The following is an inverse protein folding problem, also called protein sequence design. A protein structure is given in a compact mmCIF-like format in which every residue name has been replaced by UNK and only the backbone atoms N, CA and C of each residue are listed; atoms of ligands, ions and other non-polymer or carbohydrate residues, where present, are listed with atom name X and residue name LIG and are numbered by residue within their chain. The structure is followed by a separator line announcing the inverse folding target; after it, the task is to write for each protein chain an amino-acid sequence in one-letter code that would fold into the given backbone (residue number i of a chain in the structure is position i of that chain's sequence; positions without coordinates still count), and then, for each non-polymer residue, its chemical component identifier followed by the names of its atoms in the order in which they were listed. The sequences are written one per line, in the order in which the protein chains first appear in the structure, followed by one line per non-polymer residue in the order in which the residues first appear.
data_IF_560262001172
#
_entry.id   IF_560262001172
#
_cell.length_a   1.000
_cell.length_b   1.000
_cell.length_c   1.000
_cell.angle_alpha   90.00
_cell.angle_beta   90.00
_cell.angle_gamma   90.00
#
_symmetry.space_group_name_H-M   'P 1'
#
loop_
_entity.id
_entity.type
_entity.pdbx_description
1 polymer ?
#
# COMPACT_ATOMS: atom_id res chain seq x y z
N UNK A 1 15.31 35.69 33.15
CA UNK A 1 14.41 37.05 33.25
C UNK A 1 13.09 36.70 32.08
N UNK A 2 12.06 36.22 32.41
CA UNK A 2 10.65 36.29 31.81
C UNK A 2 10.69 36.85 29.92
N UNK A 3 10.00 35.46 29.38
CA UNK A 3 8.76 35.31 28.90
C UNK A 3 8.46 36.98 28.30
N UNK A 4 8.21 37.45 27.12
CA UNK A 4 7.25 38.25 26.53
C UNK A 4 6.11 37.30 25.56
N UNK A 5 5.12 37.86 25.05
CA UNK A 5 4.54 37.22 24.24
C UNK A 5 3.80 38.80 24.04
N UNK A 6 3.31 39.01 22.96
CA UNK A 6 2.71 39.80 21.84
C UNK A 6 1.61 39.53 21.03
N UNK A 7 0.44 39.88 21.64
CA UNK A 7 -0.64 39.84 20.99
C UNK A 7 -1.19 40.94 20.09
N UNK A 8 -1.80 40.75 18.96
CA UNK A 8 -2.82 41.74 18.57
C UNK A 8 -2.10 42.89 17.52
N UNK A 9 -2.62 43.65 16.19
CA UNK A 9 -3.99 43.61 16.13
C UNK A 9 -3.99 44.13 14.45
N UNK A 10 -5.39 43.88 13.97
CA UNK A 10 -6.08 44.60 13.01
C UNK A 10 -5.54 44.18 11.41
N UNK A 11 -6.11 43.87 10.26
CA UNK A 11 -7.03 44.77 9.65
C UNK A 11 -8.14 43.85 8.73
N UNK A 12 -9.34 44.07 8.66
CA UNK A 12 -9.89 43.49 8.12
C UNK A 12 -10.72 44.07 6.99
N UNK A 13 -11.31 43.14 5.90
CA UNK A 13 -11.61 43.74 4.54
C UNK A 13 -13.10 42.85 4.38
N UNK A 14 -13.96 43.16 4.35
CA UNK A 14 -15.16 43.29 4.05
C UNK A 14 -16.02 42.57 2.73
N UNK A 15 -16.98 41.80 2.84
CA UNK A 15 -17.45 41.66 1.47
C UNK A 15 -18.43 40.53 1.24
N UNK A 16 -19.63 40.75 2.12
CA UNK A 16 -20.77 39.37 2.74
C UNK A 16 -21.38 39.48 0.90
N UNK A 17 -21.63 38.10 0.84
CA UNK A 17 -23.28 38.06 0.43
C UNK A 17 -23.70 36.76 1.28
N UNK A 18 -24.24 36.94 1.82
CA UNK A 18 -25.50 35.47 3.09
C UNK A 18 -25.34 34.55 2.91
N UNK A 19 -25.09 33.72 3.57
CA UNK A 19 -25.84 31.87 3.63
C UNK A 19 -26.35 32.35 5.36
N UNK A 20 -27.50 32.22 5.40
CA UNK A 20 -28.69 32.15 6.51
C UNK A 20 -27.71 30.74 7.48
N UNK A 21 -27.09 30.85 8.65
CA UNK A 21 -26.97 29.92 9.78
C UNK A 21 -28.14 29.11 9.23
N UNK A 22 -28.08 27.80 8.67
CA UNK A 22 -28.58 26.42 9.07
C UNK A 22 -27.90 26.27 10.80
N UNK A 23 -28.33 26.88 11.49
CA UNK A 23 -28.46 25.60 12.77
C UNK A 23 -28.73 24.19 12.77
N UNK A 24 -27.63 24.01 12.00
CA UNK A 24 -27.68 22.56 12.42
C UNK A 24 -26.56 22.40 14.01
N UNK A 25 -27.91 22.45 15.12
CA UNK A 25 -27.43 21.32 16.07
C UNK A 25 -26.48 20.21 16.39
N UNK A 26 -24.93 20.32 15.45
CA UNK A 26 -24.19 19.27 16.12
C UNK A 26 -24.25 19.04 17.58
N UNK A 27 -24.99 18.61 17.76
CA UNK A 27 -24.54 17.78 19.13
C UNK A 27 -23.39 17.36 19.25
N UNK A 28 -22.34 17.71 20.22
CA UNK A 28 -21.09 17.03 20.51
C UNK A 28 -21.20 16.06 20.61
N UNK A 29 -21.55 14.78 20.25
CA UNK A 29 -20.93 13.67 20.33
C UNK A 29 -19.86 13.73 20.24
N UNK A 30 -19.03 13.71 21.06
CA UNK A 30 -17.10 13.01 21.19
C UNK A 30 -17.00 12.53 20.09
N UNK A 31 -16.39 11.85 19.35
CA UNK A 31 -16.28 10.91 18.17
C UNK A 31 -16.07 9.55 19.23
N UNK A 32 -16.76 8.65 19.14
CA UNK A 32 -16.99 7.38 20.26
C UNK A 32 -15.38 7.22 20.38
N UNK A 33 -14.66 7.04 21.27
CA UNK A 33 -13.36 6.88 21.66
C UNK A 33 -12.49 5.99 20.74
N UNK A 34 -11.95 6.28 19.67
CA UNK A 34 -11.28 5.62 19.30
C UNK A 34 -10.89 4.52 20.10
N UNK A 35 -11.06 2.99 19.40
CA UNK A 35 -11.30 1.99 20.24
C UNK A 35 -9.89 1.89 19.63
N UNK A 36 -8.99 2.25 20.80
CA UNK A 36 -7.83 1.29 21.34
C UNK A 36 -7.89 -0.30 20.93
N UNK A 37 -7.47 -0.56 20.23
CA UNK A 37 -7.73 -2.18 19.93
C UNK A 37 -6.93 -2.46 21.26
N UNK A 38 -8.14 -2.74 21.96
CA UNK A 38 -7.43 -3.47 23.75
C UNK A 38 -6.65 -4.68 22.79
N UNK A 39 -5.73 -4.57 23.38
CA UNK A 39 -5.22 -6.05 23.19
C UNK A 39 -5.69 -7.57 23.09
N UNK A 40 -6.54 -7.43 21.42
CA UNK A 40 -7.22 -8.55 21.06
C UNK A 40 -5.73 -9.64 21.14
N UNK A 41 -6.45 -10.91 21.77
CA UNK A 41 -5.57 -11.83 22.02
C UNK A 41 -5.03 -12.77 20.73
N UNK A 42 -4.38 -12.27 20.18
CA UNK A 42 -3.64 -12.22 18.58
C UNK A 42 -2.73 -13.63 19.53
N UNK A 43 -2.86 -15.04 19.29
CA UNK A 43 -1.83 -15.85 19.55
C UNK A 43 -0.49 -15.67 19.52
N UNK A 44 0.05 -15.14 20.45
CA UNK A 44 1.41 -15.12 20.64
C UNK A 44 2.61 -16.03 20.07
N UNK A 45 2.41 -16.47 18.96
CA UNK A 45 3.20 -17.25 17.89
C UNK A 45 4.76 -16.64 18.35
N UNK A 46 6.06 -17.84 18.33
CA UNK A 46 6.98 -17.29 18.65
C UNK A 46 7.81 -16.62 17.69
N UNK A 47 6.89 -15.52 17.37
CA UNK A 47 7.46 -14.66 16.12
C UNK A 47 8.14 -13.50 16.78
N UNK A 48 9.45 -13.12 17.01
CA UNK A 48 9.95 -12.16 17.36
C UNK A 48 10.45 -11.23 15.40
N UNK A 49 9.88 -9.71 15.87
CA UNK A 49 10.41 -8.92 15.07
C UNK A 49 11.76 -8.57 15.13
N UNK A 50 12.82 -9.02 13.62
CA UNK A 50 14.14 -8.85 13.46
C UNK A 50 14.11 -7.46 14.70
N UNK A 51 15.54 -7.37 14.87
CA UNK A 51 15.68 -6.55 15.74
C UNK A 51 16.30 -4.98 14.88
N UNK A 52 16.56 -5.25 13.26
CA UNK A 52 16.76 -4.31 12.57
C UNK A 52 15.40 -3.39 12.51
N UNK A 53 14.68 -3.81 12.08
CA UNK A 53 13.09 -3.37 12.18
C UNK A 53 13.00 -2.01 13.30
N UNK A 54 14.00 -2.49 14.29
CA UNK A 54 13.97 -1.09 15.56
C UNK A 54 14.50 0.16 15.27
N UNK A 55 15.06 0.22 14.35
CA UNK A 55 16.43 1.25 13.64
C UNK A 55 16.38 2.19 12.29
N UNK A 56 15.34 1.31 11.67
CA UNK A 56 15.13 1.63 10.26
C UNK A 56 15.50 2.80 9.60
N UNK A 57 16.19 3.29 9.21
CA UNK A 57 16.56 4.28 7.84
C UNK A 57 16.29 4.39 6.66
N UNK A 58 14.89 4.24 6.41
CA UNK A 58 14.20 3.96 5.15
C UNK A 58 14.62 5.35 3.69
N UNK A 59 14.97 4.68 2.43
CA UNK A 59 14.77 5.54 1.88
C UNK A 59 13.15 4.97 1.00
N UNK A 60 12.20 6.21 0.54
CA UNK A 60 11.07 5.56 0.04
C UNK A 60 11.23 6.11 -1.52
N UNK A 61 10.81 5.55 -2.27
CA UNK A 61 11.10 5.13 -3.88
C UNK A 61 9.43 4.62 -4.61
N UNK A 62 8.88 5.88 -4.98
CA UNK A 62 7.11 6.00 -5.28
C UNK A 62 7.57 5.45 -7.21
N UNK A 63 6.44 4.61 -7.37
CA UNK A 63 6.27 4.26 -8.18
C UNK A 63 5.03 5.21 -9.20
N UNK A 64 5.16 6.82 -8.56
CA UNK A 64 4.50 7.21 -9.30
C UNK A 64 4.86 8.26 -10.34
N UNK A 65 6.33 8.68 -10.05
CA UNK A 65 7.31 9.53 -10.07
C UNK A 65 8.07 9.06 -11.32
N UNK A 66 8.96 9.91 -11.82
CA UNK A 66 10.07 9.63 -12.60
C UNK A 66 11.14 8.90 -11.48
N UNK A 67 12.06 8.07 -11.96
CA UNK A 67 12.36 7.44 -13.46
C UNK A 67 11.66 6.36 -13.82
N UNK A 68 10.41 5.88 -13.25
CA UNK A 68 9.58 5.03 -13.34
C UNK A 68 8.05 5.45 -13.91
N UNK A 69 7.51 6.87 -13.60
CA UNK A 69 6.54 7.25 -14.56
C UNK A 69 7.01 8.57 -15.09
N UNK A 70 6.50 8.76 -16.62
CA UNK A 70 5.57 8.16 -16.98
C UNK A 70 6.63 6.93 -18.08
N UNK A 71 7.45 7.26 -18.15
CA UNK A 71 8.78 6.27 -18.36
C UNK A 71 9.62 5.88 -18.26
N UNK A 72 10.14 4.25 -17.80
CA UNK A 72 10.99 3.86 -16.86
C UNK A 72 12.33 3.32 -17.65
N UNK A 73 12.52 3.91 -18.83
CA UNK A 73 13.86 3.64 -19.90
C UNK A 73 15.35 4.20 -18.73
N UNK A 74 15.10 5.13 -17.97
CA UNK A 74 16.09 5.59 -16.95
C UNK A 74 16.44 5.04 -15.80
N UNK A 75 15.35 3.93 -15.52
CA UNK A 75 15.59 3.04 -14.04
C UNK A 75 16.58 2.36 -14.07
N UNK A 76 17.48 3.03 -13.20
CA UNK A 76 18.72 2.01 -12.84
C UNK A 76 18.50 1.22 -11.21
N UNK A 77 18.49 0.37 -10.86
CA UNK A 77 18.54 -0.44 -10.09
C UNK A 77 19.96 0.02 -8.67
N UNK A 78 20.77 -0.22 -9.26
CA UNK A 78 22.15 0.28 -9.02
C UNK A 78 22.19 1.22 -8.50
N UNK A 79 22.22 2.79 -9.43
CA UNK A 79 22.24 3.57 -9.08
C UNK A 79 21.24 4.20 -8.00
N UNK A 80 20.07 3.20 -7.77
CA UNK A 80 19.23 3.86 -6.53
C UNK A 80 19.97 3.09 -5.63
N UNK A 81 20.50 2.49 -5.38
CA UNK A 81 21.12 1.36 -4.24
C UNK A 81 22.43 2.55 -3.78
N UNK A 82 22.69 3.06 -4.87
CA UNK A 82 23.84 3.41 -4.08
C UNK A 82 23.59 5.10 -3.67
N UNK A 83 22.49 5.43 -4.05
CA UNK A 83 21.94 6.66 -3.37
C UNK A 83 21.56 6.43 -1.77
N UNK A 84 20.71 5.35 -2.28
CA UNK A 84 20.45 4.42 -0.86
C UNK A 84 21.83 4.50 0.22
N UNK A 85 22.80 4.18 -0.06
CA UNK A 85 24.21 4.06 0.43
C UNK A 85 24.76 5.66 0.70
N UNK A 86 24.87 6.03 -0.21
CA UNK A 86 25.42 6.96 -0.24
C UNK A 86 24.65 8.31 0.99
N UNK A 87 23.24 8.39 1.47
CA UNK A 87 22.21 8.62 1.87
C UNK A 87 22.68 8.16 3.41
N UNK A 88 23.39 7.58 3.49
CA UNK A 88 23.54 6.32 4.85
C UNK A 88 22.16 5.73 5.57
N UNK A 89 21.07 5.45 4.05
CA UNK A 89 20.18 4.51 4.23
C UNK A 89 20.61 3.05 4.95
N UNK A 90 19.77 2.21 5.06
CA UNK A 90 19.44 0.67 5.39
C UNK A 90 18.66 -0.25 5.01
N UNK A 91 17.71 0.34 4.91
CA UNK A 91 16.55 -0.15 4.23
C UNK A 91 15.98 0.81 2.53
N UNK A 92 15.33 -0.01 1.99
CA UNK A 92 14.52 0.33 0.52
C UNK A 92 13.25 0.28 0.73
N UNK A 93 12.53 1.58 0.70
CA UNK A 93 10.89 1.12 0.44
C UNK A 93 10.73 1.34 -1.05
N UNK A 94 10.59 -0.36 -1.76
CA UNK A 94 9.91 0.29 -3.28
C UNK A 94 8.80 0.34 -3.58
N UNK A 95 8.40 0.93 -4.38
CA UNK A 95 6.50 0.34 -4.92
C UNK A 95 7.02 0.05 -6.73
N UNK A 96 6.58 -1.67 -6.55
CA UNK A 96 6.53 -2.04 -7.53
C UNK A 96 5.57 -1.89 -8.15
N UNK A 97 4.17 -1.49 -7.68
CA UNK A 97 3.19 -1.11 -8.26
C UNK A 97 2.58 0.63 -7.66
N UNK A 98 2.69 1.06 -8.88
CA UNK A 98 2.25 2.84 -9.32
C UNK A 98 1.09 2.72 -9.90
N UNK A 99 0.83 3.22 -10.97
CA UNK A 99 -0.25 3.51 -12.18
C UNK A 99 0.00 1.82 -12.65
N UNK A 100 0.79 1.53 -12.53
CA UNK A 100 1.30 -0.18 -13.20
C UNK A 100 1.99 -1.40 -12.58
N UNK A 101 2.16 -2.17 -12.84
CA UNK A 101 3.21 -2.98 -12.22
C UNK A 101 4.28 -3.13 -13.29
N UNK A 102 5.58 -2.79 -12.31
CA UNK A 102 7.20 -2.17 -12.78
C UNK A 102 7.64 -3.90 -12.71
N UNK A 103 7.09 -4.92 -12.65
CA UNK A 103 7.21 -6.08 -12.88
C UNK A 103 6.27 -7.12 -13.12
N UNK A 104 6.88 -8.87 -13.61
CA UNK A 104 5.38 -8.85 -14.40
C UNK A 104 4.42 -9.61 -14.31
N UNK A 105 3.73 -8.99 -13.24
CA UNK A 105 2.76 -9.31 -12.77
C UNK A 105 1.21 -10.10 -13.49
N UNK A 106 0.89 -11.60 -13.09
CA UNK A 106 -0.01 -11.69 -13.51
C UNK A 106 -1.60 -11.43 -13.45
N UNK A 107 -1.65 -10.34 -12.74
CA UNK A 107 -3.04 -9.95 -12.53
C UNK A 107 -3.10 -8.54 -12.28
N UNK A 108 -1.75 -7.63 -12.03
CA UNK A 108 -1.90 -6.44 -12.29
C UNK A 108 -1.43 -6.09 -13.70
N UNK A 109 -1.85 -4.67 -13.98
CA UNK A 109 -1.81 -3.99 -14.97
C UNK A 109 -0.42 -3.63 -15.34
N UNK A 110 0.49 -4.63 -16.56
CA UNK A 110 1.52 -4.11 -16.19
C UNK A 110 2.41 -3.12 -16.97
N UNK A 111 3.59 -2.44 -17.04
CA UNK A 111 4.23 -1.29 -17.72
C UNK A 111 4.21 -1.29 -19.25
N UNK A 112 4.05 -1.07 -20.17
CA UNK A 112 3.94 -1.17 -21.70
C UNK A 112 5.56 -1.15 -22.00
N UNK A 113 6.55 -0.40 -21.36
CA UNK A 113 8.06 -0.29 -21.65
C UNK A 113 9.12 -0.97 -20.70
N UNK A 114 8.03 -2.31 -19.86
CA UNK A 114 8.72 -3.09 -18.92
C UNK A 114 9.51 -4.45 -19.85
N UNK A 115 8.70 -4.39 -21.09
CA UNK A 115 9.63 -5.85 -21.50
C UNK A 115 9.69 -7.04 -20.76
N UNK A 116 10.63 -7.39 -21.05
CA UNK A 116 11.34 -8.81 -20.05
C UNK A 116 11.86 -8.33 -18.66
N UNK A 117 11.67 -7.11 -17.96
CA UNK A 117 12.23 -6.54 -17.04
C UNK A 117 11.40 -7.13 -15.57
N UNK A 118 11.95 -6.85 -14.70
CA UNK A 118 11.84 -7.52 -13.43
C UNK A 118 12.07 -6.17 -12.18
N UNK A 119 11.72 -5.25 -11.84
CA UNK A 119 12.65 -4.39 -11.61
C UNK A 119 12.36 -4.73 -9.96
N UNK A 120 11.29 -5.95 -9.36
CA UNK A 120 11.63 -5.79 -7.68
C UNK A 120 13.04 -7.20 -8.05
N UNK A 121 13.22 -8.20 -8.97
CA UNK A 121 14.43 -8.65 -9.05
C UNK A 121 15.76 -7.78 -9.11
N UNK A 122 16.32 -6.79 -9.81
CA UNK A 122 16.97 -6.12 -9.99
C UNK A 122 17.25 -5.22 -8.48
N UNK A 123 15.89 -4.83 -7.92
CA UNK A 123 16.40 -4.43 -6.99
C UNK A 123 16.80 -4.69 -5.89
N UNK A 124 15.98 -6.22 -5.59
CA UNK A 124 16.82 -6.77 -4.77
C UNK A 124 17.91 -7.53 -4.93
N UNK A 125 18.26 -7.97 -5.50
CA UNK A 125 19.55 -8.09 -6.19
C UNK A 125 20.53 -7.42 -5.64
N UNK A 126 20.27 -5.95 -5.71
CA UNK A 126 21.05 -4.95 -5.90
C UNK A 126 21.57 -4.69 -4.20
N UNK A 127 20.04 -4.97 -3.82
CA UNK A 127 19.91 -4.30 -2.01
C UNK A 127 20.60 -5.43 -1.49
N UNK A 128 20.38 -6.77 -1.85
CA UNK A 128 21.51 -8.51 -0.91
C UNK A 128 23.14 -8.22 -1.12
N UNK A 129 23.34 -7.43 -2.25
CA UNK A 129 24.91 -7.52 -2.61
C UNK A 129 25.30 -6.20 -1.42
N UNK A 130 24.73 -4.95 -1.40
CA UNK A 130 24.87 -4.06 -0.53
C UNK A 130 24.63 -4.58 0.79
N UNK A 131 23.86 -5.58 1.66
CA UNK A 131 23.52 -5.99 2.83
C UNK A 131 22.56 -5.08 3.53
N UNK A 132 21.45 -4.53 2.60
CA UNK A 132 20.35 -3.83 2.69
C UNK A 132 19.22 -4.26 2.57
N UNK A 133 18.40 -4.16 3.41
CA UNK A 133 16.63 -4.37 3.55
C UNK A 133 16.32 -3.98 2.75
N UNK A 134 14.94 -4.66 1.97
CA UNK A 134 13.82 -4.74 0.88
C UNK A 134 12.97 -4.58 1.60
N UNK A 135 11.67 -3.91 1.35
CA UNK A 135 10.07 -4.10 1.00
C UNK A 135 9.12 -3.88 0.47
N UNK A 136 8.34 -4.35 -0.49
CA UNK A 136 8.07 -4.15 -1.15
C UNK A 136 6.39 -2.96 -0.69
N UNK A 137 6.12 -1.61 -1.07
CA UNK A 137 4.94 -1.23 -0.89
C UNK A 137 4.30 -0.83 -1.87
N UNK A 138 3.20 -1.64 -1.14
CA UNK A 138 1.68 -1.70 -2.05
C UNK A 138 0.82 -0.45 -1.32
N UNK A 139 0.24 0.59 -2.33
CA UNK A 139 -1.03 1.27 -2.54
C UNK A 139 -2.29 0.60 -2.96
N UNK A 140 -2.72 -0.35 -2.30
CA UNK A 140 -4.00 -1.20 -2.17
C UNK A 140 -4.94 -0.15 -2.28
N UNK A 141 -6.22 -0.15 -2.68
CA UNK A 141 -7.20 1.06 -2.59
C UNK A 141 -6.91 2.07 -3.08
N UNK A 142 -5.83 2.80 -3.30
CA UNK A 142 -5.82 3.84 -4.36
C UNK A 142 -6.21 3.48 -5.56
N UNK A 143 -6.88 4.48 -6.69
CA UNK A 143 -7.86 4.06 -7.31
C UNK A 143 -6.58 4.37 -9.06
N UNK A 144 -6.62 3.04 -9.74
CA UNK A 144 -5.54 3.24 -11.04
C UNK A 144 -6.38 2.95 -12.17
N UNK A 145 -7.74 2.21 -11.95
CA UNK A 145 -8.73 1.32 -13.19
C UNK A 145 -9.20 3.10 -14.07
N UNK A 146 -8.88 3.28 -14.86
CA UNK A 146 -9.34 4.13 -16.25
C UNK A 146 -9.89 3.82 -17.01
N UNK A 147 -10.75 4.92 -17.65
CA UNK A 147 -11.79 4.11 -18.82
C UNK A 147 -10.85 3.55 -20.02
N UNK A 148 -9.56 4.33 -20.41
CA UNK A 148 -9.04 3.85 -21.30
C UNK A 148 -8.56 2.70 -21.08
N UNK A 149 -7.85 2.08 -19.86
CA UNK A 149 -7.30 0.94 -19.50
C UNK A 149 -8.60 -0.57 -19.78
N UNK A 150 -9.96 0.24 -19.06
CA UNK A 150 -10.89 -0.90 -19.40
C UNK A 150 -11.23 -1.00 -20.97
N UNK A 151 -11.10 -0.52 -21.42
CA UNK A 151 -11.78 -0.45 -22.88
C UNK A 151 -10.32 -1.63 -23.73
N UNK A 152 -9.20 -1.45 -23.00
CA UNK A 152 -8.36 -2.34 -23.31
C UNK A 152 -8.63 -3.84 -23.11
N UNK A 153 -8.36 -3.66 -21.64
CA UNK A 153 -8.61 -4.86 -20.57
C UNK A 153 -10.04 -4.53 -19.84
N UNK A 154 -11.17 -5.57 -20.52
CA UNK A 154 -12.24 -5.03 -20.27
C UNK A 154 -12.88 -5.93 -18.77
N UNK A 155 -11.34 -6.76 -18.04
CA UNK A 155 -12.10 -7.78 -16.61
C UNK A 155 -11.58 -6.85 -15.50
N UNK A 156 -11.20 -5.62 -15.70
CA UNK A 156 -10.74 -4.80 -15.00
C UNK A 156 -12.45 -4.09 -15.14
N UNK A 157 -12.87 -4.39 -15.39
CA UNK A 157 -14.08 -3.46 -14.94
C UNK A 157 -14.90 -4.08 -13.86
N UNK A 158 -14.66 -5.26 -13.76
CA UNK A 158 -14.81 -6.27 -12.32
C UNK A 158 -14.12 -5.45 -11.06
N UNK A 159 -13.37 -4.98 -11.13
CA UNK A 159 -12.88 -3.86 -9.52
C UNK A 159 -13.34 -2.88 -9.80
N UNK A 160 -14.14 -2.09 -10.52
CA UNK A 160 -14.69 -1.10 -10.19
C UNK A 160 -15.68 -0.93 -9.01
N UNK A 161 -16.12 -0.01 -8.02
CA UNK A 161 -16.86 -0.13 -7.62
C UNK A 161 -17.83 0.72 -8.08
N UNK A 162 -19.30 0.24 -8.04
CA UNK A 162 -20.89 0.44 -8.56
C UNK A 162 -21.95 1.31 -7.50
N UNK A 163 -22.71 1.47 -8.18
CA UNK A 163 -23.72 2.58 -7.02
C UNK A 163 -24.60 1.42 -7.21
N UNK A 164 -25.91 1.46 -6.83
CA UNK A 164 -26.80 0.28 -6.50
C UNK A 164 -27.45 0.30 -8.15
N UNK A 165 -27.04 1.40 -9.00
CA UNK A 165 -27.56 1.06 -10.51
C UNK A 165 -26.68 0.69 -11.20
N UNK A 166 -25.78 -0.15 -10.71
CA UNK A 166 -24.60 -0.36 -11.03
C UNK A 166 -23.53 0.45 -12.00
N UNK A 167 -23.55 1.92 -12.05
CA UNK A 167 -22.85 2.69 -12.81
C UNK A 167 -21.09 3.06 -11.97
N UNK A 168 -20.08 3.53 -12.19
CA UNK A 168 -19.39 3.86 -11.42
C UNK A 168 -19.31 4.62 -10.19
N UNK A 169 -19.15 3.94 -8.72
CA UNK A 169 -19.71 5.07 -7.95
C UNK A 169 -19.07 6.51 -7.82
N UNK A 170 -17.71 7.02 -8.41
CA UNK A 170 -17.04 8.04 -8.50
C UNK A 170 -15.82 8.05 -9.62
N UNK A 171 -15.40 8.89 -9.72
CA UNK A 171 -13.65 9.09 -9.79
C UNK A 171 -13.06 10.08 -8.65
N UNK A 172 -11.96 9.14 -9.23
CA UNK A 172 -10.81 10.04 -8.33
C UNK A 172 -9.97 10.64 -9.46
N UNK A 173 -9.59 11.62 -8.92
CA UNK A 173 -8.75 12.74 -9.46
C UNK A 173 -7.48 12.36 -8.76
N UNK A 174 -6.46 12.18 -9.92
CA UNK A 174 -5.10 12.13 -9.51
C UNK A 174 -4.51 13.02 -9.57
N UNK A 175 -4.44 13.91 -8.79
CA UNK A 175 -3.91 15.91 -9.14
C UNK A 175 -4.17 16.29 -10.08
N UNK A 176 -4.89 16.03 -10.93
CA UNK A 176 -5.29 16.58 -12.74
C UNK A 176 -4.36 15.09 -13.77
N UNK A 177 -3.57 14.36 -13.48
CA UNK A 177 -3.31 13.72 -14.19
C UNK A 177 -3.83 12.37 -14.78
N UNK A 178 -4.78 11.77 -13.97
CA UNK A 178 -5.42 10.80 -14.66
C UNK A 178 -6.75 11.02 -13.99
N UNK A 179 -8.06 9.99 -14.44
CA UNK A 179 -9.30 10.46 -14.02
C UNK A 179 -9.49 8.39 -13.75
N UNK A 180 -9.26 7.98 -12.35
CA UNK A 180 -9.45 6.57 -12.30
C UNK A 180 -10.76 6.21 -11.39
N UNK A 181 -11.20 5.09 -11.63
CA UNK A 181 -12.47 4.81 -10.87
C UNK A 181 -12.11 4.30 -9.52
N UNK A 182 -12.92 4.33 -8.86
CA UNK A 182 -12.55 3.70 -7.30
C UNK A 182 -12.64 2.13 -7.08
N UNK A 183 -12.31 1.47 -6.25
CA UNK A 183 -12.07 -0.07 -6.49
C UNK A 183 -12.95 -0.46 -5.70
N UNK A 184 -13.40 -1.77 -5.42
CA UNK A 184 -14.57 -2.22 -4.99
C UNK A 184 -13.50 -3.39 -3.82
N UNK A 185 -13.85 -2.95 -2.83
CA UNK A 185 -12.08 -3.61 -1.78
C UNK A 185 -13.06 -4.91 -0.95
N UNK A 186 -14.67 -4.82 -1.45
CA UNK A 186 -15.13 -5.86 -0.89
C UNK A 186 -15.51 -6.90 -1.81
N UNK A 187 -15.40 -6.83 -2.71
CA UNK A 187 -15.49 -7.07 -4.43
C UNK A 187 -14.27 -8.58 -4.27
N UNK A 188 -14.83 -9.78 -4.65
CA UNK A 188 -13.90 -11.01 -4.38
C UNK A 188 -12.92 -11.26 -5.59
N UNK A 189 -13.34 -10.60 -6.85
CA UNK A 189 -12.10 -10.10 -8.06
C UNK A 189 -11.07 -8.94 -7.57
N UNK A 190 -11.03 -8.03 -7.01
CA UNK A 190 -10.28 -7.39 -6.28
C UNK A 190 -9.74 -8.13 -5.46
N UNK A 191 -10.12 -8.62 -4.41
CA UNK A 191 -10.07 -9.52 -3.45
C UNK A 191 -8.80 -10.48 -3.79
N UNK A 192 -8.96 -11.06 -5.04
CA UNK A 192 -8.30 -12.24 -5.37
C UNK A 192 -7.14 -11.80 -6.02
N UNK A 193 -7.51 -10.27 -6.99
CA UNK A 193 -5.89 -9.91 -7.23
C UNK A 193 -5.01 -9.66 -6.24
N UNK A 194 -5.17 -8.79 -5.44
CA UNK A 194 -4.56 -8.17 -4.21
C UNK A 194 -3.67 -9.30 -3.56
N UNK A 195 -4.11 -10.78 -3.54
CA UNK A 195 -3.94 -12.10 -2.53
C UNK A 195 -2.66 -12.40 -3.78
N UNK A 196 -3.07 -12.47 -5.04
CA UNK A 196 -2.59 -12.72 -5.88
C UNK A 196 -1.36 -12.28 -6.02
N UNK A 197 -1.08 -11.04 -6.20
CA UNK A 197 -0.15 -9.61 -5.94
C UNK A 197 0.84 -10.19 -4.73
N UNK A 198 0.06 -9.90 -3.69
CA UNK A 198 0.72 -10.40 -2.39
C UNK A 198 1.55 -11.67 -2.53
N UNK A 199 1.41 -12.83 -2.96
CA UNK A 199 2.09 -13.59 -3.03
C UNK A 199 3.17 -13.83 -4.13
N UNK A 200 2.90 -12.88 -4.91
CA UNK A 200 4.15 -12.68 -6.38
C UNK A 200 4.90 -11.55 -5.57
N UNK A 201 4.92 -10.60 -4.75
CA UNK A 201 5.47 -10.12 -4.43
C UNK A 201 6.55 -10.80 -2.99
N UNK A 202 5.93 -12.07 -2.38
CA UNK A 202 6.46 -13.09 -1.51
C UNK A 202 7.03 -14.10 -2.40
N UNK A 203 7.25 -14.13 -3.60
CA UNK A 203 8.16 -15.14 -4.49
C UNK A 203 9.73 -14.55 -4.69
N UNK A 204 9.30 -12.68 -5.12
CA UNK A 204 10.79 -12.28 -5.11
C UNK A 204 11.83 -12.25 -3.54
N UNK A 205 12.79 -12.12 -3.68
CA UNK A 205 13.48 -11.98 -2.00
C UNK A 205 13.28 -10.47 -1.71
N UNK A 206 12.52 -10.69 -0.99
CA UNK A 206 11.98 -9.07 0.06
C UNK A 206 12.51 -9.58 1.07
N UNK A 207 11.93 -8.70 2.24
CA UNK A 207 12.00 -8.90 3.30
C UNK A 207 10.64 -8.54 4.18
N UNK A 208 10.09 -7.88 3.43
CA UNK A 208 8.49 -7.55 4.06
C UNK A 208 7.55 -7.02 2.39
N UNK A 209 6.16 -7.14 2.68
CA UNK A 209 5.27 -6.22 2.02
C UNK A 209 4.58 -5.04 3.01
N UNK A 210 4.49 -3.81 2.60
CA UNK A 210 3.68 -3.02 3.30
C UNK A 210 2.83 -2.69 2.15
N UNK A 211 1.44 -2.40 2.99
CA UNK A 211 -0.17 -1.83 2.52
C UNK A 211 -0.26 -0.66 3.10
N UNK A 212 -0.28 0.69 2.08
CA UNK A 212 -0.80 1.72 2.41
C UNK A 212 -2.70 0.91 2.58
N UNK A 213 -3.11 2.26 3.27
CA UNK A 213 -4.47 2.53 3.98
C UNK A 213 -4.89 1.22 4.60
N UNK A 214 -6.02 1.80 5.89
CA UNK A 214 -6.23 0.95 7.00
C UNK A 214 -7.78 0.33 6.41
N UNK A 215 -7.62 0.33 5.36
CA UNK A 215 -9.13 -0.88 5.04
C UNK A 215 -8.64 -2.14 4.26
N UNK A 216 -7.51 -2.68 4.61
CA UNK A 216 -7.40 -4.64 4.65
C UNK A 216 -7.48 -4.46 5.76
N UNK A 217 -8.29 -4.80 6.42
CA UNK A 217 -8.76 -5.80 8.00
C UNK A 217 -8.51 -6.82 7.92
N UNK A 218 -8.38 -8.00 6.54
CA UNK A 218 -8.23 -9.09 5.99
C UNK A 218 -7.42 -9.41 5.11
N UNK A 219 -6.45 -8.67 4.92
CA UNK A 219 -5.26 -8.95 4.16
C UNK A 219 -3.61 -8.45 5.64
N UNK A 220 -3.42 -8.99 6.48
CA UNK A 220 -2.25 -8.49 6.98
C UNK A 220 -1.15 -10.21 6.81
N UNK A 221 -0.05 -9.77 5.78
CA UNK A 221 1.07 -10.72 6.03
C UNK A 221 2.11 -9.93 6.12
N UNK A 222 2.84 -9.71 7.73
CA UNK A 222 4.21 -9.95 7.48
C UNK A 222 5.00 -11.17 7.59
N UNK A 223 5.66 -10.72 6.07
CA UNK A 223 6.57 -11.92 5.64
C UNK A 223 8.06 -11.23 5.93
N UNK A 224 8.71 -12.15 7.16
CA UNK A 224 10.09 -11.74 7.49
C UNK A 224 10.81 -13.22 7.16
N UNK A 225 12.11 -12.81 6.06
CA UNK A 225 12.66 -14.19 5.75
C UNK A 225 13.69 -14.01 7.51
N UNK A 226 13.64 -14.95 7.87
CA UNK A 226 14.68 -15.61 9.16
C UNK A 226 15.14 -16.76 8.72
N UNK A 227 15.91 -17.22 7.58
CA UNK A 227 16.89 -18.31 7.65
C UNK A 227 16.36 -19.50 7.35
N UNK A 228 16.31 -19.61 5.89
CA UNK A 228 16.08 -21.16 5.62
C UNK A 228 14.47 -21.72 5.12
N UNK A 229 14.42 -21.54 3.39
CA UNK A 229 13.45 -21.92 2.94
C UNK A 229 12.43 -23.40 3.38
N UNK A 230 11.48 -23.32 4.30
CA UNK A 230 10.19 -23.80 4.41
C UNK A 230 9.47 -23.46 3.66
N UNK A 231 8.38 -23.69 2.04
CA UNK A 231 7.64 -22.92 1.43
C UNK A 231 6.46 -23.17 2.34
N UNK A 232 5.90 -23.27 3.74
CA UNK A 232 5.09 -23.77 4.31
C UNK A 232 4.91 -22.65 5.37
N UNK A 233 5.27 -21.24 5.65
CA UNK A 233 5.24 -20.36 6.65
C UNK A 233 4.46 -18.91 6.03
N UNK A 234 3.26 -18.93 5.11
CA UNK A 234 2.84 -17.99 4.73
C UNK A 234 1.78 -17.62 5.82
N UNK A 235 1.75 -17.03 7.06
CA UNK A 235 1.05 -16.48 8.01
C UNK A 235 -0.14 -15.58 7.40
N UNK A 236 -1.26 -16.54 6.68
CA UNK A 236 -2.37 -15.43 6.36
C UNK A 236 -3.48 -15.16 7.69
N UNK A 237 -3.49 -13.95 8.09
CA UNK A 237 -4.25 -13.68 9.02
C UNK A 237 -5.75 -13.56 8.56
N UNK A 238 -6.61 -14.49 8.63
CA UNK A 238 -7.82 -14.50 8.45
C UNK A 238 -8.76 -14.01 9.16
N UNK A 239 -8.89 -13.02 9.09
CA UNK A 239 -10.81 -12.37 10.19
C UNK A 239 -11.56 -12.54 9.58
N UNK A 240 -12.35 -13.28 9.25
CA UNK A 240 -13.82 -13.02 9.74
C UNK A 240 -14.17 -12.44 10.66
N UNK A 241 -15.32 -11.59 10.99
CA UNK A 241 -15.61 -10.48 11.62
C UNK A 241 -16.24 -11.21 13.19
N UNK A 242 -15.99 -12.32 13.33
CA UNK A 242 -16.17 -12.98 14.31
C UNK A 242 -15.02 -13.60 15.10
N UNK A 243 -14.43 -14.14 14.65
CA UNK A 243 -12.99 -14.83 15.06
C UNK A 243 -11.33 -14.68 14.04
N UNK A 244 -10.72 -14.27 15.16
CA UNK A 244 -9.29 -13.78 14.86
C UNK A 244 -7.96 -14.85 15.19
N UNK A 245 -7.55 -15.58 14.47
CA UNK A 245 -6.28 -16.74 14.92
C UNK A 245 -4.98 -16.75 13.50
N UNK A 246 -4.20 -17.03 14.18
CA UNK A 246 -2.90 -17.47 13.30
C UNK A 246 -3.17 -18.76 13.05
N UNK A 247 -3.21 -19.23 11.71
CA UNK A 247 -3.42 -20.42 11.45
C UNK A 247 -1.39 -20.98 10.46
N UNK A 248 -1.30 -22.44 11.48
CA UNK A 248 0.02 -22.88 10.48
C UNK A 248 -0.80 -24.03 9.46
N UNK A 249 -0.25 -23.62 8.27
CA UNK A 249 -1.03 -24.57 7.15
C UNK A 249 0.56 -25.67 7.09
N UNK A 250 0.87 -26.52 7.88
CA UNK A 250 1.29 -27.84 8.29
C UNK A 250 0.50 -29.02 7.82
N UNK A 251 -0.81 -29.36 8.26
CA UNK A 251 -1.83 -30.37 8.42
C UNK A 251 -2.92 -30.30 7.03
N UNK A 252 -2.62 -30.84 6.47
CA UNK A 252 -4.02 -31.69 5.47
C UNK A 252 -4.42 -32.72 5.73
N UNK A 253 -5.41 -32.64 6.41
CA UNK A 253 -6.11 -34.23 6.39
C UNK A 253 -7.41 -33.45 6.76
N UNK A 254 -8.94 -34.13 5.75
CA UNK A 254 -9.99 -34.22 6.23
C UNK A 254 -10.74 -34.57 7.18
N UNK A 255 -11.64 -34.16 8.10
CA UNK A 255 -12.55 -35.11 8.10
C UNK A 255 -14.02 -34.61 7.35
#
# INVERSE_FOLDING_TARGET
MKRRVFLGTAVAGFGTWASRPLTATIMATAPPAARTSENRDVPQGDYHAPDWLRSIRALYFDGYTAPLYPHMKDFDAKRLVEILVELGGDTLRFQPIGYRAYYPSKTFPVHPELGNRDLIEEVSRECRKAGLHLYCYTGYAMPVITAGLIREHPEFAEWVLRDPERKPYGVWNEMGQEYSFYHCLTGDPYREAMRQVVRELCEHDTDAVYFDSRVITEVFAFVIRAGGISTSTVAWIWTDSETCGIWNISQRTRI
#
